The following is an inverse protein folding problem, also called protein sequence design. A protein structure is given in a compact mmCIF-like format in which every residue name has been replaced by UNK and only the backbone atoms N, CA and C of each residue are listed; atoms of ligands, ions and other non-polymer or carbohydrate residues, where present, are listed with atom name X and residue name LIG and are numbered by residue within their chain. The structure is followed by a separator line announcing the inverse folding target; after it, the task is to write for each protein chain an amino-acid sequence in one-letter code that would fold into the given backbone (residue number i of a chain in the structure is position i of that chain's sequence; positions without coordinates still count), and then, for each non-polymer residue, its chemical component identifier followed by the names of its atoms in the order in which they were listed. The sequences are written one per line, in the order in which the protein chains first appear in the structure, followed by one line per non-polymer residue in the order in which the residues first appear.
data_IF_987145648724
#
_entry.id   IF_987145648724
#
_cell.length_a   1.000
_cell.length_b   1.000
_cell.length_c   1.000
_cell.angle_alpha   90.00
_cell.angle_beta   90.00
_cell.angle_gamma   90.00
#
_symmetry.space_group_name_H-M   'P 1'
#
loop_
_entity.id
_entity.type
_entity.pdbx_description
1 polymer ?
#
# COMPACT_ATOMS: atom_id res chain seq x y z
N UNK A 1 -26.67 4.89 2.63
CA UNK A 1 -26.02 3.53 3.04
C UNK A 1 -24.82 3.80 3.48
N UNK A 2 -24.73 3.25 4.33
CA UNK A 2 -23.59 3.61 5.71
C UNK A 2 -22.44 3.26 4.86
N UNK A 3 -21.47 3.86 4.88
CA UNK A 3 -19.84 4.05 4.23
C UNK A 3 -19.10 3.36 4.98
N UNK A 4 -18.65 2.31 5.04
CA UNK A 4 -17.60 1.64 5.66
C UNK A 4 -16.53 2.32 5.75
N UNK A 5 -16.26 3.36 6.69
CA UNK A 5 -14.67 4.31 6.08
C UNK A 5 -13.65 3.48 6.47
N UNK A 6 -13.85 2.00 7.16
CA UNK A 6 -12.46 1.41 7.67
C UNK A 6 -12.17 -0.10 7.49
N UNK A 7 -11.49 -1.04 6.53
CA UNK A 7 -11.47 -2.31 7.10
C UNK A 7 -10.17 -3.08 7.75
N UNK A 8 -10.37 -3.74 8.83
CA UNK A 8 -9.07 -4.02 9.60
C UNK A 8 -8.91 -5.26 8.90
N UNK A 9 -7.36 -6.04 8.64
CA UNK A 9 -6.82 -7.23 8.65
C UNK A 9 -6.32 -8.00 10.21
N UNK A 10 -6.98 -8.77 11.16
CA UNK A 10 -6.12 -9.08 12.16
C UNK A 10 -5.44 -10.48 11.88
N UNK A 11 -5.21 -11.35 13.02
CA UNK A 11 -4.46 -12.60 12.92
C UNK A 11 -5.63 -13.61 11.94
N UNK A 12 -6.89 -13.56 12.03
CA UNK A 12 -7.88 -14.29 11.73
C UNK A 12 -7.45 -14.80 10.17
N UNK A 13 -7.01 -13.47 9.41
CA UNK A 13 -6.77 -13.56 7.74
C UNK A 13 -5.89 -14.50 7.15
N UNK A 14 -5.32 -15.56 7.64
CA UNK A 14 -4.58 -16.49 7.08
C UNK A 14 -3.63 -16.27 5.77
N UNK A 15 -4.03 -15.50 4.67
CA UNK A 15 -3.27 -15.14 3.61
C UNK A 15 -3.39 -13.33 3.28
N UNK A 16 -3.35 -13.08 2.15
CA UNK A 16 -3.25 -11.82 1.88
C UNK A 16 -4.09 -11.54 0.64
N UNK A 17 -5.00 -12.69 0.14
CA UNK A 17 -5.42 -12.65 -0.98
C UNK A 17 -6.89 -11.97 -0.89
N UNK A 18 -7.56 -11.86 0.21
CA UNK A 18 -8.38 -10.81 0.48
C UNK A 18 -7.96 -9.25 0.40
N UNK A 19 -6.64 -9.19 0.69
CA UNK A 19 -6.50 -7.68 0.89
C UNK A 19 -5.63 -7.72 -0.60
N UNK A 20 -5.43 -8.41 -1.84
CA UNK A 20 -4.62 -8.43 -2.86
C UNK A 20 -6.38 -7.77 -4.22
N UNK A 21 -7.26 -8.54 -3.75
CA UNK A 21 -8.77 -8.43 -4.11
C UNK A 21 -9.38 -6.79 -4.09
N UNK A 22 -9.07 -6.23 -2.91
CA UNK A 22 -9.57 -4.77 -2.51
C UNK A 22 -8.43 -4.01 -3.07
N UNK A 23 -7.29 -4.25 -3.10
CA UNK A 23 -6.39 -3.74 -3.64
C UNK A 23 -6.54 -3.50 -4.62
N UNK A 24 -6.71 -4.13 -5.67
CA UNK A 24 -7.11 -4.21 -7.26
C UNK A 24 -7.89 -3.66 -7.74
N UNK A 25 -9.00 -3.97 -6.84
CA UNK A 25 -10.34 -3.10 -7.69
C UNK A 25 -9.96 -1.52 -7.36
N UNK A 26 -9.73 -0.84 -6.55
CA UNK A 26 -8.64 0.09 -6.08
C UNK A 26 -7.86 0.92 -7.43
N UNK A 27 -6.47 0.19 -7.02
CA UNK A 27 -5.87 0.43 -8.08
C UNK A 27 -6.28 0.54 -9.67
N UNK A 28 -7.13 -0.31 -10.28
CA UNK A 28 -7.37 -0.51 -11.55
C UNK A 28 -8.11 0.83 -11.57
N UNK A 29 -8.21 1.91 -10.83
CA UNK A 29 -9.36 2.93 -10.74
C UNK A 29 -8.88 4.65 -10.59
N UNK A 30 -7.23 4.28 -10.45
CA UNK A 30 -6.23 5.35 -9.57
C UNK A 30 -5.76 5.62 -10.85
N UNK A 31 -4.90 7.14 -10.87
CA UNK A 31 -4.23 7.32 -11.86
C UNK A 31 -2.75 7.27 -11.22
N UNK A 32 -2.24 7.89 -9.89
CA UNK A 32 -1.46 7.36 -9.18
C UNK A 32 -1.13 6.60 -8.04
N UNK A 33 -0.77 6.75 -7.42
CA UNK A 33 -0.14 5.84 -5.92
C UNK A 33 1.16 6.70 -5.51
N UNK A 34 1.08 6.41 -4.41
CA UNK A 34 2.16 6.49 -3.13
C UNK A 34 2.50 5.45 -2.33
N UNK A 35 3.52 4.88 -2.11
CA UNK A 35 4.10 4.18 -1.27
C UNK A 35 5.07 4.66 -0.41
N UNK A 36 4.82 4.45 1.02
CA UNK A 36 5.21 4.69 2.24
C UNK A 36 6.01 3.83 2.30
N UNK A 37 7.66 4.03 2.72
CA UNK A 37 8.52 2.81 3.00
C UNK A 37 9.95 3.52 4.46
N UNK A 38 9.83 2.45 5.46
CA UNK A 38 10.09 3.07 6.64
C UNK A 38 12.21 3.23 5.96
N UNK A 39 12.57 4.05 6.72
CA UNK A 39 14.05 4.31 6.41
C UNK A 39 15.02 2.79 6.57
N UNK A 40 14.27 2.25 7.66
CA UNK A 40 15.63 0.72 8.08
C UNK A 40 14.35 -0.58 7.00
N UNK A 41 13.92 -0.59 6.41
CA UNK A 41 13.27 -1.38 5.57
C UNK A 41 14.09 -1.22 3.83
N UNK A 42 15.02 -0.79 3.35
CA UNK A 42 15.62 -0.18 2.29
C UNK A 42 15.55 -1.04 1.14
N UNK A 43 15.37 -2.71 1.27
CA UNK A 43 15.03 -3.67 0.10
C UNK A 43 13.16 -2.98 -0.38
N UNK A 44 12.60 -2.51 0.41
CA UNK A 44 11.36 -2.37 0.29
C UNK A 44 10.98 -0.76 -0.60
N UNK A 45 12.04 0.20 -0.21
CA UNK A 45 12.52 1.34 -0.70
C UNK A 45 13.16 1.65 -2.36
N UNK A 46 13.90 0.20 -2.33
CA UNK A 46 14.34 0.13 -3.41
C UNK A 46 13.49 -0.79 -4.95
N UNK A 47 12.39 -1.55 -4.26
CA UNK A 47 11.69 -2.37 -4.98
C UNK A 47 10.80 -1.25 -5.23
N UNK A 48 10.29 -0.45 -4.27
CA UNK A 48 9.24 1.02 -4.87
C UNK A 48 10.06 1.74 -5.73
N UNK A 49 11.19 2.20 -5.78
CA UNK A 49 11.68 2.69 -6.87
C UNK A 49 11.80 2.38 -8.40
N UNK A 50 11.62 1.33 -8.27
CA UNK A 50 11.44 0.65 -9.89
C UNK A 50 9.94 1.35 -10.46
N UNK A 51 9.15 1.72 -9.74
CA UNK A 51 7.76 1.96 -10.41
C UNK A 51 7.45 3.57 -9.91
N UNK A 52 8.52 4.15 -9.25
CA UNK A 52 8.09 5.61 -8.93
C UNK A 52 9.75 6.51 -8.96
N UNK A 53 9.27 7.58 -8.23
CA UNK A 53 10.35 8.74 -7.97
C UNK A 53 10.16 8.91 -6.78
N UNK A 54 11.14 9.47 -5.77
CA UNK A 54 10.74 9.96 -4.31
C UNK A 54 10.37 11.16 -4.63
N UNK A 55 9.07 11.41 -3.52
CA UNK A 55 8.39 12.64 -3.59
C UNK A 55 9.30 13.10 -2.07
N UNK A 56 9.45 14.59 -1.85
CA UNK A 56 10.32 15.17 -1.36
C UNK A 56 9.11 15.83 -0.24
N UNK A 57 9.47 14.92 1.15
CA UNK A 57 9.10 15.07 2.03
C UNK A 57 9.32 15.45 3.46
N UNK A 58 8.76 16.23 4.49
CA UNK A 58 9.21 16.57 5.60
C UNK A 58 9.47 15.11 6.74
N UNK A 59 9.08 13.83 6.32
CA UNK A 59 8.91 12.84 6.98
C UNK A 59 10.06 12.45 7.17
N UNK A 60 10.77 12.10 8.36
CA UNK A 60 12.12 11.63 8.82
C UNK A 60 12.79 10.58 9.18
N UNK A 61 11.73 9.16 8.82
CA UNK A 61 11.40 8.62 9.21
C UNK A 61 11.41 7.44 7.99
N UNK A 62 11.30 8.10 6.75
CA UNK A 62 11.28 6.92 5.66
C UNK A 62 11.34 8.19 4.50
N UNK A 63 11.07 7.06 3.27
CA UNK A 63 11.26 7.22 1.96
C UNK A 63 9.68 7.54 1.22
N UNK A 64 9.10 8.51 0.59
CA UNK A 64 7.59 8.71 0.13
C UNK A 64 8.36 8.83 -1.32
N UNK A 65 7.38 7.16 -2.08
CA UNK A 65 7.87 6.97 -3.51
C UNK A 65 6.36 7.27 -4.30
N UNK A 66 6.15 8.30 -4.94
CA UNK A 66 5.02 8.40 -5.96
C UNK A 66 5.48 7.95 -7.35
N UNK A 67 4.17 7.45 -7.96
CA UNK A 67 4.20 7.16 -9.66
C UNK A 67 2.98 7.29 -9.95
N UNK A 68 2.71 6.44 -11.48
CA UNK A 68 1.64 6.58 -12.03
C UNK A 68 1.34 5.10 -11.53
N UNK A 69 -0.28 4.45 -12.01
CA UNK A 69 -0.41 2.78 -11.33
C UNK A 69 -0.26 2.70 -12.69
N UNK A 70 1.12 1.78 -13.24
CA UNK A 70 1.05 1.27 -14.63
C UNK A 70 0.30 -0.36 -14.44
N UNK A 71 0.32 -1.31 -15.51
CA UNK A 71 0.19 -2.62 -15.23
C UNK A 71 1.65 -3.33 -14.21
N UNK A 72 2.56 -3.02 -14.84
CA UNK A 72 3.90 -3.38 -14.25
C UNK A 72 3.77 -3.50 -12.50
N UNK A 73 3.68 -2.00 -12.36
CA UNK A 73 3.45 -1.92 -10.92
C UNK A 73 2.22 -2.82 -10.51
N UNK A 74 1.24 -2.60 -11.01
CA UNK A 74 0.11 -3.51 -10.36
C UNK A 74 0.67 -4.86 -10.20
N UNK A 75 1.23 -5.81 -10.92
CA UNK A 75 1.67 -7.27 -11.10
C UNK A 75 2.68 -6.97 -10.00
N UNK A 76 3.15 -6.16 -9.78
CA UNK A 76 4.77 -6.49 -8.55
C UNK A 76 3.79 -6.34 -7.30
N UNK A 77 2.87 -5.12 -6.88
CA UNK A 77 2.04 -5.32 -5.80
C UNK A 77 1.04 -6.32 -5.70
N UNK A 78 0.62 -6.92 -6.76
CA UNK A 78 -0.40 -8.20 -6.87
C UNK A 78 0.73 -9.90 -6.08
N UNK A 79 1.41 -9.61 -6.76
CA UNK A 79 2.75 -11.08 -6.89
C UNK A 79 3.64 -11.35 -5.74
N UNK A 80 3.85 -9.98 -5.01
CA UNK A 80 4.24 -9.72 -3.70
C UNK A 80 3.80 -11.03 -2.79
N UNK A 81 4.45 -11.72 -2.10
CA UNK A 81 4.07 -12.95 -0.82
C UNK A 81 3.89 -12.21 -0.12
N UNK A 82 2.77 -12.84 0.94
CA UNK A 82 2.65 -12.33 2.16
C UNK A 82 4.24 -12.25 2.95
N UNK A 83 4.80 -11.09 3.82
CA UNK A 83 5.15 -11.19 4.40
C UNK A 83 5.03 -12.11 5.58
N UNK A 84 6.13 -13.07 5.84
CA UNK A 84 6.53 -13.68 7.47
C UNK A 84 6.69 -13.20 8.64
N UNK A 85 6.70 -11.93 8.75
CA UNK A 85 7.42 -11.05 9.96
C UNK A 85 5.93 -10.89 10.31
N UNK A 86 5.44 -11.51 11.09
CA UNK A 86 3.34 -11.56 11.35
C UNK A 86 3.54 -11.00 12.64
N UNK A 87 4.13 -11.06 13.61
CA UNK A 87 4.12 -11.01 15.16
C UNK A 87 3.57 -9.83 15.83
N UNK A 88 4.05 -8.41 14.75
CA UNK A 88 3.62 -7.61 16.04
C UNK A 88 2.42 -6.70 14.59
N UNK A 89 2.58 -6.80 13.43
CA UNK A 89 1.64 -6.60 12.45
C UNK A 89 0.73 -8.23 11.58
N UNK A 90 -0.59 -8.24 11.62
CA UNK A 90 -0.29 -9.82 10.32
C UNK A 90 -0.13 -8.89 8.65
N UNK A 91 0.73 -8.50 8.38
CA UNK A 91 1.69 -7.53 7.21
C UNK A 91 0.37 -8.17 6.38
N UNK A 92 0.25 -7.79 5.07
CA UNK A 92 -0.27 -8.01 4.31
C UNK A 92 0.41 -7.52 3.03
N UNK A 93 1.18 -6.90 2.77
CA UNK A 93 2.59 -6.11 1.95
C UNK A 93 3.85 -5.40 2.72
N UNK A 94 5.03 -5.41 1.83
CA UNK A 94 6.03 -5.13 2.83
C UNK A 94 6.00 -3.90 2.96
N UNK A 95 5.13 -3.31 2.04
CA UNK A 95 5.19 -1.58 2.29
C UNK A 95 4.54 -1.40 3.56
N UNK A 96 4.62 -0.13 4.16
CA UNK A 96 3.79 0.47 5.48
C UNK A 96 2.72 1.42 5.02
N UNK A 97 2.78 2.23 3.78
CA UNK A 97 1.66 2.50 3.23
C UNK A 97 1.47 2.67 1.69
N UNK A 98 0.07 2.46 1.32
CA UNK A 98 0.20 2.70 0.17
C UNK A 98 -1.46 3.10 -0.08
N UNK A 99 -1.28 4.54 -0.95
CA UNK A 99 -2.81 5.35 -0.93
C UNK A 99 -3.01 5.62 -2.73
N UNK A 100 -3.91 5.88 -3.25
CA UNK A 100 -4.34 6.22 -4.19
C UNK A 100 -5.05 7.43 -4.28
N UNK A 101 -4.67 7.97 -5.66
CA UNK A 101 -5.35 9.08 -5.69
C UNK A 101 -7.18 9.16 -5.87
N UNK A 102 -7.39 7.97 -5.76
CA UNK A 102 -8.83 8.60 -5.38
C UNK A 102 -9.39 8.01 -4.30
N UNK A 103 -8.77 8.27 -3.19
CA UNK A 103 -8.73 8.12 -1.98
C UNK A 103 -9.19 7.04 -0.68
N UNK A 104 -8.56 5.83 -1.79
CA UNK A 104 -8.19 4.34 -1.08
C UNK A 104 -6.44 4.58 -0.67
N UNK A 105 -6.80 3.77 0.55
CA UNK A 105 -5.17 3.65 0.97
C UNK A 105 -5.52 2.61 2.13
N UNK A 106 -4.13 1.77 1.75
CA UNK A 106 -3.62 0.57 2.89
C UNK A 106 -2.42 0.90 3.22
N UNK A 107 -2.85 0.65 5.17
CA UNK A 107 -2.23 1.51 5.79
C UNK A 107 -1.60 0.36 6.78
N UNK A 108 -0.15 0.77 7.46
CA UNK A 108 0.28 -0.37 8.45
C UNK A 108 0.22 -1.64 8.28
N UNK A 109 1.15 -1.68 6.78
CA UNK A 109 1.26 -3.00 5.87
C UNK A 109 0.31 -3.59 5.55
N UNK A 110 -0.81 -3.01 5.48
CA UNK A 110 -2.35 -3.62 4.72
C UNK A 110 -3.01 -4.09 5.79
N UNK A 111 -2.42 -3.73 6.85
CA UNK A 111 -3.50 -4.33 8.49
C UNK A 111 -4.54 -3.51 7.88
N UNK A 112 -4.69 -1.62 7.63
CA UNK A 112 -5.83 -1.16 7.65
C UNK A 112 -6.43 -0.84 6.58
N UNK A 113 -7.25 -0.80 5.65
CA UNK A 113 -7.78 -0.70 4.69
C UNK A 113 -8.84 0.98 4.56
N UNK A 114 -8.57 2.06 4.27
CA UNK A 114 -9.23 3.32 4.12
C UNK A 114 -10.20 3.62 2.86
N UNK A 115 -11.30 4.73 2.81
CA UNK A 115 -11.69 4.69 1.74
C UNK A 115 -11.96 6.48 1.75
N UNK A 116 -11.69 6.84 2.06
CA UNK A 116 -11.93 8.65 1.76
C UNK A 116 -12.31 9.56 0.72
N UNK A 117 -12.40 10.66 0.80
CA UNK A 117 -12.42 11.63 -0.29
C UNK A 117 -10.97 11.41 -1.37
N UNK A 118 -11.47 11.69 -2.66
CA UNK A 118 -10.06 11.36 -3.53
C UNK A 118 -9.58 12.83 -3.74
N UNK A 119 -8.03 12.67 -3.32
CA UNK A 119 -7.46 14.04 -3.20
C UNK A 119 -5.89 13.62 -4.25
N UNK A 120 -5.57 14.66 -5.01
CA UNK A 120 -4.36 14.83 -5.27
C UNK A 120 -3.21 13.91 -4.14
N UNK A 121 -2.04 13.07 -5.07
CA UNK A 121 -0.98 12.63 -4.38
C UNK A 121 -0.05 13.98 -4.41
#
# INVERSE_FOLDING_TARGET
MNSLKSLYFDAAEPDSQRWKMLVEKHAKRAQTFEIHCWKEEPEWIDLALQYGIPKETDWPYGTVISGPVTPEFLHMLLCLPKPMDTEIYNKMTPFFSIFFDNGFSSEHYGTELHHGEPHPL
#
